data_IF_547650482374
#
_entry.id   IF_547650482374
#
_cell.length_a   1.000
_cell.length_b   1.000
_cell.length_c   1.000
_cell.angle_alpha   90.00
_cell.angle_beta   90.00
_cell.angle_gamma   90.00
#
_symmetry.space_group_name_H-M   'P 1'
#
loop_
_entity.id
_entity.type
_entity.pdbx_description
1 polymer ?
#
# COMPACT_ATOMS: atom_id res chain seq x y z
N UNK A 1 6.02 -5.62 -3.73
CA UNK A 1 5.63 -5.04 -5.23
C UNK A 1 6.26 -4.02 -5.11
N UNK A 2 7.64 -3.47 -6.60
CA UNK A 2 8.04 -2.05 -6.37
C UNK A 2 8.01 -1.63 -7.58
N UNK A 3 7.87 -0.24 -7.58
CA UNK A 3 8.03 0.83 -8.52
C UNK A 3 9.37 1.14 -9.17
N UNK A 4 9.95 0.74 -10.37
CA UNK A 4 10.82 1.04 -11.16
C UNK A 4 11.86 2.44 -10.63
N UNK A 5 13.08 2.59 -10.64
CA UNK A 5 13.64 3.66 -10.11
C UNK A 5 13.55 4.82 -11.13
N UNK A 6 13.20 5.11 -12.29
CA UNK A 6 13.06 6.18 -13.52
C UNK A 6 11.78 6.52 -13.53
N UNK A 7 11.07 5.90 -12.30
CA UNK A 7 9.24 6.26 -12.48
C UNK A 7 9.10 7.79 -11.47
N UNK A 8 8.46 8.58 -11.87
CA UNK A 8 8.11 9.80 -10.66
C UNK A 8 7.20 9.16 -9.68
N UNK A 9 8.09 9.30 -8.39
CA UNK A 9 7.47 9.02 -6.79
C UNK A 9 6.44 9.71 -6.34
N UNK A 10 5.60 9.43 -5.72
CA UNK A 10 4.90 10.16 -4.59
C UNK A 10 5.84 10.26 -3.13
N UNK A 11 5.38 10.83 -2.46
CA UNK A 11 5.61 10.93 -1.12
C UNK A 11 6.28 9.64 -0.60
N UNK A 12 5.28 8.69 -0.14
CA UNK A 12 5.25 7.76 0.56
C UNK A 12 5.39 6.40 -0.27
N UNK A 13 6.31 6.74 -1.15
CA UNK A 13 6.85 5.85 -2.13
C UNK A 13 8.50 5.80 -1.63
N UNK A 14 9.13 6.87 -1.67
CA UNK A 14 10.44 7.46 -0.84
C UNK A 14 10.27 6.90 0.90
N UNK A 15 9.29 6.23 1.50
CA UNK A 15 9.06 6.35 2.65
C UNK A 15 9.39 4.50 2.87
N UNK A 16 8.77 4.01 1.88
CA UNK A 16 8.56 2.48 1.63
C UNK A 16 9.73 1.96 0.79
N UNK A 17 10.71 2.82 0.31
CA UNK A 17 11.83 2.72 -0.53
C UNK A 17 11.17 2.12 -2.14
N UNK A 18 9.86 2.67 -2.56
CA UNK A 18 8.85 2.01 -3.69
C UNK A 18 8.27 0.95 -3.70
N UNK A 19 8.06 -0.09 -2.73
CA UNK A 19 7.24 -0.94 -2.39
C UNK A 19 6.06 -0.16 -2.04
N UNK A 20 5.24 -1.00 -2.94
CA UNK A 20 3.27 -0.33 -3.09
C UNK A 20 2.83 -1.23 -2.65
N UNK A 21 3.03 -2.50 -2.41
CA UNK A 21 2.26 -3.72 -1.84
C UNK A 21 3.03 -4.74 -1.81
N UNK A 22 2.54 -5.46 -0.40
CA UNK A 22 3.05 -7.22 -0.24
C UNK A 22 2.24 -7.74 0.41
N UNK A 23 2.56 -9.47 -0.30
CA UNK A 23 1.14 -10.01 0.42
C UNK A 23 2.40 -11.41 1.38
N UNK A 24 1.19 -11.32 2.81
CA UNK A 24 1.60 -12.03 3.45
C UNK A 24 1.92 -13.85 3.00
N UNK A 25 3.32 -14.73 2.77
CA UNK A 25 3.56 -15.49 2.47
C UNK A 25 3.15 -16.52 2.76
N UNK A 26 3.09 -16.73 4.26
CA UNK A 26 2.63 -17.31 4.75
C UNK A 26 1.48 -16.41 6.14
N UNK A 27 0.81 -17.77 6.79
CA UNK A 27 -0.36 -17.53 7.14
C UNK A 27 -1.48 -17.22 6.69
N UNK A 28 -2.01 -16.31 7.10
CA UNK A 28 -3.21 -15.32 6.37
C UNK A 28 -3.32 -14.77 4.84
N UNK A 29 -1.99 -14.99 4.46
CA UNK A 29 -1.98 -14.44 3.25
C UNK A 29 -2.66 -12.92 2.79
N UNK A 30 -2.70 -12.52 3.61
CA UNK A 30 -3.19 -10.76 3.14
C UNK A 30 -2.27 -10.11 3.27
N UNK A 31 -2.29 -9.15 2.41
CA UNK A 31 -1.86 -7.60 1.48
C UNK A 31 -1.85 -6.68 2.44
N UNK A 32 -0.37 -6.19 2.06
CA UNK A 32 -0.51 -4.96 2.36
C UNK A 32 -0.14 -4.26 1.15
N UNK A 33 -0.78 -2.42 1.11
CA UNK A 33 -0.71 -1.82 0.16
C UNK A 33 -0.57 -0.57 0.61
N UNK A 34 0.34 0.75 -0.20
CA UNK A 34 -0.10 1.92 -0.04
C UNK A 34 -1.08 2.58 -0.89
N UNK A 35 -1.87 3.11 -0.43
CA UNK A 35 -3.23 4.19 -1.47
C UNK A 35 -3.12 5.54 -1.16
N UNK A 36 -4.16 6.09 -2.26
CA UNK A 36 -4.44 7.48 -1.53
C UNK A 36 -5.22 7.28 -0.42
N UNK A 37 -5.25 8.76 0.44
CA UNK A 37 -6.02 8.87 1.00
C UNK A 37 -7.60 8.37 0.82
N UNK A 38 -8.02 8.93 -0.59
CA UNK A 38 -9.46 8.50 -0.68
C UNK A 38 -9.82 7.44 -1.20
N UNK A 39 -8.64 6.44 -2.03
CA UNK A 39 -8.73 4.91 -1.97
C UNK A 39 -8.78 4.07 -0.99
N UNK A 40 -7.70 4.69 0.49
CA UNK A 40 -8.03 4.58 1.52
C UNK A 40 -9.13 4.30 2.23
N UNK A 41 -9.94 5.58 1.85
CA UNK A 41 -11.27 5.02 3.14
C UNK A 41 -12.56 4.70 2.03
N UNK A 42 -12.62 4.72 0.97
CA UNK A 42 -12.76 3.94 0.17
C UNK A 42 -13.34 2.16 0.67
N UNK A 43 -12.03 2.02 0.38
CA UNK A 43 -11.36 0.32 0.48
C UNK A 43 -11.73 0.17 2.10
N UNK A 44 -11.28 0.91 2.90
CA UNK A 44 -12.18 0.63 4.76
C UNK A 44 -13.82 0.92 4.86
N UNK A 45 -13.95 2.00 4.16
CA UNK A 45 -15.64 1.97 4.22
C UNK A 45 -16.55 0.48 3.57
N UNK A 46 -15.90 -0.13 2.55
CA UNK A 46 -16.31 -1.24 1.79
C UNK A 46 -15.76 -2.37 2.34
N UNK A 47 -15.30 -2.56 3.90
CA UNK A 47 -14.95 -3.57 4.36
C UNK A 47 -13.45 -4.54 4.44
N UNK A 48 -13.18 -4.01 2.75
CA UNK A 48 -11.98 -4.76 1.53
C UNK A 48 -10.54 -4.95 3.02
N UNK A 49 -10.78 -4.32 3.65
CA UNK A 49 -9.64 -4.20 4.57
C UNK A 49 -9.36 -2.61 6.08
N UNK A 50 -8.25 -2.93 6.62
CA UNK A 50 -8.15 -1.80 7.72
C UNK A 50 -6.53 -0.86 7.63
N UNK A 51 -6.75 0.15 8.53
CA UNK A 51 -5.25 0.56 8.17
C UNK A 51 -4.45 -0.31 9.29
N UNK A 52 -3.47 -0.56 8.95
CA UNK A 52 -2.37 -1.36 9.46
C UNK A 52 -2.05 -0.49 10.72
N UNK A 53 -1.70 -1.71 11.93
CA UNK A 53 -1.53 -1.01 13.22
C UNK A 53 -0.64 0.36 13.43
N UNK A 54 0.32 0.02 12.87
CA UNK A 54 1.69 0.84 12.52
C UNK A 54 1.55 1.84 11.55
N UNK A 55 0.18 2.62 11.15
CA UNK A 55 0.20 3.21 9.76
C UNK A 55 0.17 4.49 10.49
N UNK A 56 1.32 5.69 9.72
CA UNK A 56 1.69 6.83 10.47
C UNK A 56 2.55 6.92 11.30
N UNK A 57 2.71 6.29 11.55
CA UNK A 57 4.08 5.47 13.02
C UNK A 57 5.31 6.05 12.48
N UNK A 58 5.84 7.05 13.10
CA UNK A 58 7.22 7.66 13.25
C UNK A 58 7.37 7.81 14.21
N UNK A 59 8.81 7.16 14.66
CA UNK A 59 9.61 7.44 15.81
C UNK A 59 10.10 8.93 16.11
N UNK A 60 9.97 9.26 17.66
CA UNK A 60 10.04 10.32 17.59
C UNK A 60 11.65 10.53 17.84
N UNK A 61 12.49 11.01 17.12
CA UNK A 61 13.77 11.28 16.76
C UNK A 61 14.73 9.77 16.91
N UNK A 62 16.08 10.37 16.87
CA UNK A 62 17.04 9.75 17.27
C UNK A 62 17.88 8.73 15.82
N UNK A 63 18.65 7.53 15.94
CA UNK A 63 19.00 6.87 14.88
C UNK A 63 17.66 6.66 14.56
N UNK A 64 16.83 5.65 15.10
CA UNK A 64 15.51 5.25 14.61
C UNK A 64 14.83 5.67 13.39
N UNK A 65 14.54 7.32 13.72
CA UNK A 65 14.23 8.05 12.53
C UNK A 65 14.08 7.72 11.15
N UNK A 66 15.18 7.12 10.97
CA UNK A 66 16.12 7.10 9.79
C UNK A 66 15.84 5.38 8.95
N UNK A 67 14.84 4.16 10.26
CA UNK A 67 14.65 3.21 9.62
C UNK A 67 13.28 2.77 9.58
N UNK A 68 12.14 3.58 9.62
CA UNK A 68 11.01 3.26 9.91
C UNK A 68 10.32 4.68 10.02
N UNK A 69 9.50 4.57 8.45
CA UNK A 69 8.63 5.78 8.59
C UNK A 69 7.43 5.30 7.64
N UNK A 70 6.45 4.77 8.19
CA UNK A 70 5.23 4.26 7.63
C UNK A 70 4.39 4.81 6.89
N UNK A 71 3.73 5.37 6.17
CA UNK A 71 2.96 5.81 5.74
C UNK A 71 1.50 5.87 6.57
N UNK A 72 0.84 6.97 6.08
CA UNK A 72 -0.24 7.07 7.23
C UNK A 72 -1.37 6.21 6.24
N UNK A 73 -1.52 5.98 5.17
CA UNK A 73 -2.18 4.93 4.19
C UNK A 73 -1.94 3.53 3.75
N UNK A 74 -0.88 3.07 4.83
CA UNK A 74 -0.66 1.80 4.79
C UNK A 74 -1.80 0.79 5.67
N UNK A 75 -2.30 0.32 4.53
CA UNK A 75 -3.44 -0.47 4.54
C UNK A 75 -2.96 -1.92 4.69
N UNK A 76 -3.67 -2.97 5.53
CA UNK A 76 -3.90 -4.57 5.52
C UNK A 76 -4.84 -4.81 4.80
N UNK A 77 -4.98 -5.28 3.72
CA UNK A 77 -6.24 -5.57 2.72
C UNK A 77 -6.48 -7.35 3.30
N UNK A 78 -7.68 -7.78 3.51
CA UNK A 78 -8.32 -9.38 3.45
C UNK A 78 -7.60 -9.77 2.32
N UNK A 79 -7.66 -11.14 2.54
CA UNK A 79 -7.59 -12.36 1.33
C UNK A 79 -8.48 -12.68 1.00
N UNK A 80 -8.36 -12.77 -0.57
CA UNK A 80 -9.41 -12.90 -1.16
C UNK A 80 -9.25 -14.12 -1.25
N UNK A 81 -11.14 -15.19 -1.96
CA UNK A 81 -11.22 -16.26 -1.39
C UNK A 81 -11.94 -16.84 -2.38
N UNK A 82 -12.27 -16.07 -3.38
CA UNK A 82 -12.86 -16.23 -4.88
C UNK A 82 -12.06 -15.57 -6.19
N UNK A 83 -12.54 -16.27 -7.30
CA UNK A 83 -11.89 -15.23 -8.46
C UNK A 83 -12.61 -13.41 -8.66
N UNK A 84 -13.87 -13.58 -8.24
CA UNK A 84 -14.43 -12.23 -8.05
C UNK A 84 -13.53 -11.07 -7.19
N UNK A 85 -13.31 -11.87 -5.97
CA UNK A 85 -12.97 -11.13 -5.12
C UNK A 85 -11.10 -11.19 -5.66
N UNK A 86 -10.63 -11.40 -5.99
CA UNK A 86 -9.33 -11.13 -6.26
C UNK A 86 -9.42 -10.40 -7.32
N UNK A 87 -10.44 -10.23 -8.12
CA UNK A 87 -10.50 -8.96 -9.51
C UNK A 87 -10.92 -7.83 -8.24
N UNK A 88 -11.13 -7.73 -7.12
CA UNK A 88 -11.17 -6.09 -6.73
C UNK A 88 -9.95 -6.04 -5.82
N UNK A 89 -9.19 -7.22 -5.32
CA UNK A 89 -7.80 -6.69 -4.79
C UNK A 89 -7.25 -6.00 -6.44
N UNK A 90 -7.17 -6.77 -7.49
CA UNK A 90 -6.31 -6.36 -8.64
C UNK A 90 -6.36 -4.83 -8.88
N UNK A 91 -7.62 -4.36 -8.71
CA UNK A 91 -8.17 -2.93 -8.75
C UNK A 91 -7.41 -2.15 -7.38
N UNK A 92 -7.98 -2.52 -6.38
CA UNK A 92 -6.54 -2.15 -5.11
C UNK A 92 -5.26 -1.99 -5.25
N UNK A 93 -4.66 -3.05 -5.73
CA UNK A 93 -3.42 -2.57 -6.09
C UNK A 93 -3.02 -1.74 -7.58
N UNK A 94 -3.91 -1.85 -8.47
CA UNK A 94 -3.96 -1.04 -9.36
C UNK A 94 -4.17 0.64 -9.12
N UNK A 95 -4.61 0.82 -7.76
CA UNK A 95 -5.09 2.15 -7.12
C UNK A 95 -4.13 2.69 -6.43
N UNK A 96 -3.57 1.36 -6.12
CA UNK A 96 -1.57 1.39 -5.31
C UNK A 96 -0.91 2.04 -6.10
N UNK A 97 -0.81 1.52 -7.39
CA UNK A 97 0.62 1.80 -8.63
C UNK A 97 0.13 3.28 -8.94
N UNK A 98 -1.22 3.66 -9.19
CA UNK A 98 -1.73 4.80 -9.72
C UNK A 98 -0.83 6.09 -8.98
N UNK A 99 -1.23 5.83 -7.56
CA UNK A 99 -1.31 6.94 -6.27
C UNK A 99 0.45 7.07 -6.09
N UNK A 100 1.63 5.42 -5.85
CA UNK A 100 2.62 5.97 -5.84
C UNK A 100 3.96 6.30 -6.95
N UNK A 101 2.90 5.92 -8.29
CA UNK A 101 3.29 6.55 -9.01
C UNK A 101 3.27 8.30 -9.87
N UNK A 102 2.12 8.82 -8.99
CA UNK A 102 2.07 9.99 -9.35
C UNK A 102 1.43 10.24 -10.21
N UNK A 103 0.59 9.18 -11.03
CA UNK A 103 -0.36 8.63 -11.88
C UNK A 103 0.93 8.44 -13.39
N UNK A 104 1.99 8.49 -13.31
CA UNK A 104 2.46 8.06 -14.65
C UNK A 104 1.53 6.61 -14.84
N UNK A 105 1.44 6.94 -16.50
CA UNK A 105 0.74 5.45 -17.19
C UNK A 105 1.30 4.46 -16.57
N UNK A 106 0.46 3.52 -16.35
CA UNK A 106 0.76 2.26 -15.42
C UNK A 106 0.19 1.17 -16.23
N UNK A 107 0.94 0.50 -16.98
CA UNK A 107 0.62 -0.49 -18.03
C UNK A 107 0.48 -2.01 -17.22
N UNK A 108 -0.75 -2.27 -17.73
CA UNK A 108 -0.99 -3.88 -17.11
C UNK A 108 -1.23 -4.80 -18.19
#
# INVERSE_FOLDING_TARGET
>A
MWLLENITRAREAYQTGGELAHIHETGDHSLHVVLSPADAKKVIEAGWGQRHALAGWRPLGGRLEKIVNIPATYLLIYTPRTADEIEVVLEIVQAAMRHMSMGADVFS
#
